data_IF_278715017910
#
_entry.id   IF_278715017910
#
_cell.length_a   1.000
_cell.length_b   1.000
_cell.length_c   1.000
_cell.angle_alpha   90.00
_cell.angle_beta   90.00
_cell.angle_gamma   90.00
#
_symmetry.space_group_name_H-M   'P 1'
#
loop_
_entity.id
_entity.type
_entity.pdbx_description
1 polymer ?
#
# COMPACT_ATOMS: atom_id res chain seq x y z
N UNK A 1 10.07 -59.47 25.56
CA UNK A 1 9.67 -58.85 27.47
C UNK A 1 8.94 -57.63 26.86
N UNK A 2 8.01 -58.30 26.86
CA UNK A 2 6.99 -57.47 27.75
C UNK A 2 6.63 -55.98 27.93
N UNK A 3 5.05 -55.98 27.17
CA UNK A 3 4.49 -54.36 27.67
C UNK A 3 4.08 -54.66 29.48
N UNK A 4 3.75 -53.75 30.22
CA UNK A 4 2.64 -53.88 30.38
C UNK A 4 1.78 -52.07 30.61
N UNK A 5 0.54 -52.31 29.89
CA UNK A 5 -0.62 -51.21 30.05
C UNK A 5 -0.66 -50.40 31.90
N UNK A 6 -1.23 -49.17 31.68
CA UNK A 6 -2.65 -49.14 32.63
C UNK A 6 -2.72 -47.42 32.08
N UNK A 7 -3.87 -47.23 31.54
CA UNK A 7 -5.17 -46.47 31.88
C UNK A 7 -5.15 -45.62 32.61
N UNK A 8 -5.95 -44.63 32.24
CA UNK A 8 -7.04 -43.98 32.60
C UNK A 8 -6.73 -42.32 32.70
N UNK A 9 -8.23 -41.34 32.65
CA UNK A 9 -9.62 -41.30 32.77
C UNK A 9 -9.46 -40.06 32.03
N UNK A 10 -11.45 -39.95 31.29
CA UNK A 10 -12.26 -39.32 30.77
C UNK A 10 -12.24 -38.19 31.40
N UNK A 11 -12.98 -36.53 31.08
CA UNK A 11 -14.27 -36.29 30.80
C UNK A 11 -14.15 -35.53 30.07
N UNK A 12 -15.36 -35.11 29.40
CA UNK A 12 -16.25 -34.70 28.45
C UNK A 12 -16.77 -33.47 29.34
N UNK A 13 -17.04 -31.83 28.31
CA UNK A 13 -18.05 -31.34 28.23
C UNK A 13 -17.73 -30.56 26.86
N UNK A 14 -19.02 -30.68 26.24
CA UNK A 14 -19.33 -30.05 25.01
C UNK A 14 -20.27 -28.80 25.24
N UNK A 15 -19.87 -27.65 24.53
CA UNK A 15 -20.69 -26.66 24.57
C UNK A 15 -21.05 -26.08 23.05
N UNK A 16 -21.49 -26.16 22.24
CA UNK A 16 -22.81 -25.55 21.77
C UNK A 16 -22.13 -23.91 20.93
N UNK A 17 -22.52 -24.43 19.78
CA UNK A 17 -22.30 -23.24 18.25
C UNK A 17 -22.74 -21.92 18.71
N UNK A 18 -22.10 -20.83 17.89
CA UNK A 18 -23.51 -20.19 17.37
C UNK A 18 -22.06 -19.22 16.05
N UNK A 19 -23.17 -18.79 15.19
CA UNK A 19 -23.14 -19.07 13.87
C UNK A 19 -23.42 -17.37 13.60
N UNK A 20 -22.43 -16.57 13.87
CA UNK A 20 -23.02 -14.88 13.26
C UNK A 20 -22.20 -14.53 12.01
N UNK A 21 -23.51 -14.35 11.09
CA UNK A 21 -22.76 -13.78 9.57
C UNK A 21 -23.62 -12.40 10.06
N UNK A 22 -22.56 -11.69 9.37
CA UNK A 22 -23.28 -10.02 9.25
C UNK A 22 -24.09 -9.87 7.99
N UNK A 23 -25.15 -10.15 7.70
CA UNK A 23 -26.16 -9.39 6.55
C UNK A 23 -25.87 -7.92 6.78
N UNK A 24 -25.26 -6.84 6.28
CA UNK A 24 -25.41 -5.34 6.00
C UNK A 24 -25.94 -5.45 4.48
N UNK A 25 -27.43 -5.27 3.96
CA UNK A 25 -28.27 -4.93 2.72
C UNK A 25 -27.69 -3.09 2.79
N UNK A 26 -27.11 -2.68 1.76
CA UNK A 26 -27.03 -1.67 1.65
C UNK A 26 -27.22 -0.93 0.00
N UNK A 27 -28.50 -0.75 -0.23
CA UNK A 27 -29.16 -0.26 -1.65
C UNK A 27 -28.30 0.49 -2.70
N UNK A 28 -28.52 0.28 -3.81
CA UNK A 28 -27.77 1.14 -4.65
C UNK A 28 -27.85 2.32 -5.13
N UNK A 29 -26.84 3.31 -5.13
CA UNK A 29 -27.56 4.72 -5.23
C UNK A 29 -27.81 4.57 -7.01
N UNK A 30 -28.77 4.85 -7.68
CA UNK A 30 -28.42 5.02 -8.97
C UNK A 30 -28.25 6.58 -9.48
N UNK A 31 -28.16 7.22 -10.24
CA UNK A 31 -27.96 7.97 -11.17
C UNK A 31 -29.51 8.79 -11.57
N UNK A 32 -29.24 10.22 -11.60
CA UNK A 32 -30.79 10.59 -12.14
C UNK A 32 -29.92 11.91 -12.96
N UNK A 33 -31.49 12.68 -13.76
CA UNK A 33 -30.92 12.78 -15.11
C UNK A 33 -30.87 14.66 -15.10
N UNK A 34 -29.70 15.29 -15.82
CA UNK A 34 -29.94 16.36 -16.28
C UNK A 34 -31.14 17.36 -17.21
N UNK A 35 -31.61 18.45 -16.77
CA UNK A 35 -31.80 19.52 -18.04
C UNK A 35 -31.39 21.25 -17.68
N UNK A 36 -30.96 21.57 -18.31
CA UNK A 36 -31.06 22.83 -19.20
C UNK A 36 -31.77 24.47 -18.80
N UNK A 37 -30.87 25.17 -18.93
CA UNK A 37 -31.19 26.46 -19.00
C UNK A 37 -30.10 27.35 -19.73
N UNK A 38 -29.99 27.74 -21.01
CA UNK A 38 -29.41 28.97 -21.57
C UNK A 38 -30.23 29.87 -21.25
N UNK A 39 -30.05 31.88 -21.45
CA UNK A 39 -29.78 32.05 -23.13
C UNK A 39 -28.42 33.33 -22.80
N UNK A 40 -27.07 33.30 -23.70
CA UNK A 40 -27.50 34.26 -25.00
C UNK A 40 -26.50 35.51 -24.60
N UNK A 41 -25.88 35.74 -25.30
CA UNK A 41 -25.38 37.09 -26.46
C UNK A 41 -24.31 36.58 -27.08
N UNK A 42 -24.79 37.28 -28.21
CA UNK A 42 -24.81 36.66 -30.11
C UNK A 42 -23.52 37.77 -30.60
N UNK A 43 -22.22 37.59 -31.33
CA UNK A 43 -22.37 37.62 -32.61
C UNK A 43 -21.03 39.05 -33.01
N UNK A 44 -20.78 39.28 -33.87
CA UNK A 44 -20.74 38.43 -35.18
C UNK A 44 -19.41 38.33 -36.08
N UNK A 45 -19.79 37.33 -37.04
CA UNK A 45 -19.68 36.97 -38.71
C UNK A 45 -17.93 36.75 -39.20
N UNK A 46 -17.72 35.95 -39.53
CA UNK A 46 -17.37 35.62 -40.86
C UNK A 46 -16.91 34.07 -41.54
N UNK A 47 -17.61 33.38 -42.86
CA UNK A 47 -18.19 33.80 -43.76
C UNK A 47 -17.16 33.29 -45.08
N UNK A 48 -17.66 31.32 -45.44
CA UNK A 48 -17.51 30.87 -46.72
C UNK A 48 -18.24 29.93 -46.53
N UNK A 49 -18.94 29.69 -47.98
CA UNK A 49 -20.31 28.61 -47.98
C UNK A 49 -19.67 28.04 -49.24
N UNK A 50 -20.03 26.68 -49.27
CA UNK A 50 -20.34 26.26 -51.20
C UNK A 50 -19.72 25.01 -51.05
N UNK A 51 -19.94 23.98 -51.65
CA UNK A 51 -21.31 22.90 -51.34
C UNK A 51 -21.04 21.95 -52.58
N UNK A 52 -21.82 20.92 -52.26
CA UNK A 52 -22.28 19.24 -52.51
C UNK A 52 -21.77 18.17 -53.33
N UNK A 53 -21.75 17.22 -52.79
CA UNK A 53 -22.57 15.86 -53.48
C UNK A 53 -21.93 15.79 -55.10
N UNK A 54 -21.30 14.57 -55.29
CA UNK A 54 -21.88 13.63 -56.20
C UNK A 54 -21.26 12.32 -56.39
N UNK A 55 -22.52 11.10 -55.92
CA UNK A 55 -21.89 9.74 -55.75
C UNK A 55 -22.10 9.28 -57.23
N UNK A 56 -21.29 8.75 -57.91
CA UNK A 56 -21.49 7.70 -59.23
C UNK A 56 -20.69 6.52 -59.13
N UNK A 57 -21.40 5.19 -59.19
CA UNK A 57 -21.12 4.02 -58.90
C UNK A 57 -21.28 3.90 -60.79
N UNK A 58 -20.09 2.71 -60.79
CA UNK A 58 -19.48 2.38 -62.08
C UNK A 58 -19.32 0.89 -62.33
N UNK A 59 -20.33 -0.50 -62.72
CA UNK A 59 -19.37 -1.78 -62.52
C UNK A 59 -18.80 -2.30 -63.73
N UNK A 60 -17.90 -3.27 -63.18
CA UNK A 60 -17.51 -4.01 -64.29
C UNK A 60 -15.95 -3.70 -64.89
N UNK A 61 -14.74 -4.57 -64.41
CA UNK A 61 -14.19 -5.79 -64.96
C UNK A 61 -13.51 -6.53 -64.14
N UNK A 62 -13.52 -7.95 -65.53
CA UNK A 62 -13.09 -9.48 -64.06
C UNK A 62 -12.03 -9.19 -64.94
N UNK A 63 -10.91 -9.82 -64.12
CA UNK A 63 -9.79 -10.80 -64.13
C UNK A 63 -8.91 -11.16 -62.99
N UNK A 64 -9.82 -13.04 -62.92
CA UNK A 64 -8.87 -13.53 -61.99
C UNK A 64 -7.70 -14.10 -62.54
N UNK A 65 -6.18 -13.37 -61.29
CA UNK A 65 -5.44 -14.33 -61.08
C UNK A 65 -5.02 -14.57 -59.50
N UNK A 66 -5.19 -15.63 -59.33
CA UNK A 66 -4.61 -15.97 -57.69
C UNK A 66 -2.65 -16.09 -57.70
N UNK A 67 -2.77 -14.72 -56.82
CA UNK A 67 -1.52 -14.36 -56.15
C UNK A 67 -1.51 -14.76 -54.43
N UNK A 68 -1.44 -15.66 -53.61
CA UNK A 68 -1.22 -15.78 -52.23
C UNK A 68 -0.71 -14.60 -51.47
N UNK A 69 -1.94 -14.12 -50.47
CA UNK A 69 -1.41 -13.03 -49.80
C UNK A 69 -0.48 -13.70 -48.93
N UNK A 70 1.56 -13.82 -49.03
CA UNK A 70 1.91 -13.50 -48.43
C UNK A 70 2.18 -12.10 -47.26
N UNK A 71 1.15 -12.30 -45.83
CA UNK A 71 1.43 -11.51 -44.72
C UNK A 71 2.87 -11.36 -44.99
N UNK A 72 3.50 -10.04 -45.98
CA UNK A 72 4.68 -9.09 -45.45
C UNK A 72 4.25 -8.37 -43.92
N UNK A 73 5.17 -9.27 -42.95
CA UNK A 73 5.35 -8.95 -42.20
C UNK A 73 6.50 -7.93 -42.08
N UNK A 74 6.75 -7.08 -42.06
CA UNK A 74 7.81 -5.91 -42.28
C UNK A 74 8.68 -6.45 -41.41
N UNK A 75 9.72 -7.39 -41.51
CA UNK A 75 10.65 -7.83 -40.83
C UNK A 75 11.93 -6.59 -41.03
N UNK A 76 11.80 -5.65 -40.39
CA UNK A 76 12.98 -4.79 -40.34
C UNK A 76 13.95 -5.62 -39.99
N UNK A 77 14.22 -6.11 -40.83
CA UNK A 77 15.68 -7.05 -40.47
C UNK A 77 16.80 -6.07 -39.74
N UNK A 78 17.03 -6.40 -38.14
CA UNK A 78 17.73 -5.61 -37.78
C UNK A 78 18.67 -5.69 -37.91
N UNK A 79 19.68 -4.65 -38.85
CA UNK A 79 20.97 -5.29 -39.07
C UNK A 79 22.18 -4.95 -37.65
N UNK A 80 22.65 -6.22 -37.15
CA UNK A 80 23.45 -6.19 -36.03
C UNK A 80 24.61 -5.53 -36.71
N UNK A 81 25.81 -4.72 -35.38
CA UNK A 81 26.73 -4.51 -35.79
C UNK A 81 28.18 -5.61 -35.97
N UNK A 82 27.62 -6.32 -36.24
CA UNK A 82 28.49 -8.04 -36.32
C UNK A 82 27.61 -9.13 -36.93
N UNK A 83 28.32 -9.73 -37.14
CA UNK A 83 27.84 -11.67 -37.66
C UNK A 83 27.91 -12.19 -36.50
N UNK A 84 27.53 -13.39 -35.89
CA UNK A 84 27.21 -13.94 -35.36
C UNK A 84 27.83 -15.34 -35.31
N UNK A 85 29.62 -15.21 -35.58
CA UNK A 85 29.76 -16.01 -35.63
C UNK A 85 30.37 -17.27 -34.43
N UNK A 86 30.07 -17.58 -33.37
CA UNK A 86 30.59 -17.36 -32.22
C UNK A 86 29.62 -18.79 -31.80
N UNK A 87 29.82 -20.15 -31.65
CA UNK A 87 29.19 -21.13 -31.22
C UNK A 87 28.32 -20.66 -30.15
N UNK A 88 28.66 -20.10 -29.09
CA UNK A 88 27.53 -19.92 -28.03
C UNK A 88 26.45 -19.14 -28.03
N UNK A 89 26.35 -18.39 -29.32
CA UNK A 89 24.84 -17.76 -29.18
C UNK A 89 24.02 -18.96 -29.61
N UNK A 90 23.63 -20.15 -29.95
CA UNK A 90 22.70 -21.54 -29.83
C UNK A 90 22.81 -21.54 -28.01
N UNK A 91 23.52 -21.23 -27.02
CA UNK A 91 23.15 -21.77 -25.51
C UNK A 91 22.47 -21.09 -25.41
N UNK A 92 23.23 -19.12 -25.52
CA UNK A 92 22.96 -17.85 -24.89
C UNK A 92 21.15 -18.05 -25.68
N UNK A 93 20.98 -18.44 -26.90
CA UNK A 93 19.35 -17.97 -26.96
C UNK A 93 18.76 -19.09 -26.41
N UNK A 94 19.19 -20.35 -26.22
CA UNK A 94 18.23 -21.51 -25.84
C UNK A 94 18.24 -21.42 -24.52
N UNK A 95 18.84 -19.99 -23.57
CA UNK A 95 18.51 -20.16 -22.49
C UNK A 95 17.08 -19.43 -21.98
N UNK A 96 16.24 -20.74 -20.72
CA UNK A 96 14.68 -20.42 -20.62
C UNK A 96 14.40 -19.43 -20.20
N UNK A 97 15.11 -18.47 -20.30
CA UNK A 97 15.15 -16.83 -19.56
C UNK A 97 14.45 -15.74 -21.11
N UNK A 98 15.21 -16.27 -22.53
CA UNK A 98 14.92 -15.54 -23.42
C UNK A 98 13.77 -16.34 -24.39
N UNK A 99 13.47 -17.63 -23.79
CA UNK A 99 12.30 -18.17 -24.71
C UNK A 99 11.20 -17.28 -23.64
N UNK A 100 11.49 -17.13 -22.17
CA UNK A 100 10.11 -16.58 -21.37
C UNK A 100 9.66 -15.18 -21.92
N UNK A 101 11.34 -14.58 -22.10
CA UNK A 101 10.93 -13.36 -21.94
C UNK A 101 12.01 -13.11 -23.69
N UNK A 102 11.60 -12.91 -24.23
CA UNK A 102 12.21 -12.57 -26.26
C UNK A 102 13.15 -11.56 -25.85
N UNK A 103 13.96 -11.44 -26.40
CA UNK A 103 14.85 -10.21 -26.61
C UNK A 103 15.40 -9.67 -27.62
N UNK A 104 15.12 -8.39 -28.83
CA UNK A 104 15.36 -8.47 -29.85
C UNK A 104 16.64 -7.50 -29.88
N UNK A 105 17.94 -6.96 -28.99
CA UNK A 105 18.75 -6.23 -28.83
C UNK A 105 19.21 -5.40 -29.98
N UNK A 106 19.54 -4.30 -30.35
CA UNK A 106 20.02 -3.68 -31.34
C UNK A 106 21.47 -3.34 -31.59
N UNK A 107 22.16 -3.58 -30.40
CA UNK A 107 23.16 -3.44 -30.27
C UNK A 107 24.08 -2.39 -30.56
N UNK A 108 23.46 -1.06 -31.45
CA UNK A 108 24.37 -0.07 -32.42
C UNK A 108 25.07 0.90 -31.63
N UNK A 109 25.10 0.82 -29.93
CA UNK A 109 26.43 1.39 -29.55
C UNK A 109 27.67 0.56 -29.18
N UNK A 110 27.55 -0.28 -29.97
CA UNK A 110 28.94 -1.38 -29.93
C UNK A 110 29.72 -1.01 -31.42
N UNK A 111 29.03 -0.16 -32.22
CA UNK A 111 30.10 0.44 -32.89
C UNK A 111 31.23 1.25 -32.65
N UNK A 112 31.05 1.89 -31.87
CA UNK A 112 32.06 2.36 -30.75
C UNK A 112 33.49 1.84 -30.76
N UNK A 113 32.79 0.52 -30.26
CA UNK A 113 34.60 -0.34 -29.79
C UNK A 113 34.92 -1.04 -31.18
N UNK A 114 35.95 -1.90 -31.04
CA UNK A 114 36.79 -2.33 -32.07
C UNK A 114 36.03 -3.66 -32.24
N UNK A 115 35.98 -3.79 -33.86
CA UNK A 115 34.66 -4.99 -34.42
C UNK A 115 34.96 -6.51 -33.88
N UNK A 116 36.30 -6.46 -33.77
CA UNK A 116 36.56 -7.94 -33.15
C UNK A 116 36.33 -8.19 -31.91
N UNK A 117 35.46 -7.06 -30.97
CA UNK A 117 35.10 -7.25 -29.95
C UNK A 117 33.48 -7.42 -29.61
N UNK A 118 32.65 -7.01 -31.08
CA UNK A 118 31.88 -6.59 -30.56
C UNK A 118 30.86 -7.62 -30.43
N UNK A 119 31.19 -8.73 -30.93
CA UNK A 119 30.00 -10.26 -30.69
C UNK A 119 30.26 -10.60 -29.38
N UNK A 120 31.43 -10.62 -28.74
CA UNK A 120 31.79 -11.14 -27.84
C UNK A 120 30.69 -10.04 -26.25
N UNK A 121 30.64 -8.67 -26.77
CA UNK A 121 29.91 -7.72 -26.05
C UNK A 121 28.94 -7.99 -25.88
N UNK A 122 28.01 -8.29 -26.99
CA UNK A 122 26.50 -8.48 -27.40
C UNK A 122 26.27 -9.66 -26.44
N UNK A 123 27.35 -10.57 -26.52
CA UNK A 123 26.90 -12.09 -25.51
C UNK A 123 27.23 -11.89 -24.32
N UNK A 124 28.31 -11.05 -23.99
CA UNK A 124 27.91 -10.52 -22.33
C UNK A 124 26.85 -9.98 -22.23
N UNK A 125 26.31 -8.47 -22.71
CA UNK A 125 24.97 -8.21 -22.39
C UNK A 125 23.96 -8.93 -22.45
N UNK A 126 23.65 -10.12 -23.43
CA UNK A 126 22.62 -10.89 -22.70
C UNK A 126 22.74 -11.98 -21.66
N UNK A 127 23.87 -11.84 -21.29
CA UNK A 127 24.30 -13.22 -20.04
C UNK A 127 24.84 -12.30 -18.80
N UNK A 128 24.40 -10.86 -18.71
CA UNK A 128 24.36 -9.93 -17.72
C UNK A 128 22.87 -9.78 -17.81
N UNK A 129 22.40 -9.21 -19.06
CA UNK A 129 20.80 -9.08 -18.71
C UNK A 129 20.30 -10.33 -17.66
N UNK A 130 20.38 -11.46 -18.24
CA UNK A 130 20.11 -12.87 -17.95
C UNK A 130 20.43 -12.54 -15.98
N UNK A 131 21.18 -12.59 -15.88
CA UNK A 131 21.96 -12.42 -14.35
C UNK A 131 21.01 -10.85 -13.31
N UNK A 132 21.26 -10.10 -13.87
CA UNK A 132 20.16 -8.78 -13.58
C UNK A 132 18.68 -9.67 -13.44
N UNK A 133 18.41 -10.13 -13.65
CA UNK A 133 16.83 -10.55 -14.00
C UNK A 133 16.30 -11.39 -12.74
N UNK A 134 17.59 -12.41 -12.49
CA UNK A 134 17.78 -13.08 -11.01
C UNK A 134 18.57 -12.64 -9.75
N UNK A 135 18.43 -11.30 -10.13
CA UNK A 135 19.14 -10.91 -9.23
C UNK A 135 17.58 -9.80 -8.50
N UNK A 136 16.68 -9.33 -9.85
CA UNK A 136 15.61 -8.80 -9.45
C UNK A 136 14.44 -9.59 -8.97
N UNK A 137 14.75 -11.18 -8.95
CA UNK A 137 14.12 -11.75 -8.71
C UNK A 137 13.82 -12.57 -6.73
N UNK A 138 15.49 -12.14 -7.14
CA UNK A 138 15.96 -12.68 -5.39
C UNK A 138 15.62 -11.62 -4.46
N UNK A 139 14.99 -10.37 -4.60
CA UNK A 139 15.24 -9.01 -4.12
C UNK A 139 14.01 -9.28 -3.07
N UNK A 140 14.86 -9.23 -1.85
CA UNK A 140 13.95 -9.06 -0.36
C UNK A 140 14.17 -7.56 -0.25
N UNK A 141 12.92 -7.71 1.17
CA UNK A 141 12.24 -6.44 1.66
C UNK A 141 13.56 -5.28 2.60
N UNK A 142 14.61 -6.43 2.87
CA UNK A 142 15.66 -6.08 3.80
C UNK A 142 16.78 -5.67 2.63
N UNK A 143 16.53 -5.62 1.42
CA UNK A 143 17.93 -5.56 0.65
C UNK A 143 17.81 -3.40 0.74
N UNK A 144 19.43 -3.09 0.71
CA UNK A 144 19.38 -1.77 0.44
C UNK A 144 19.10 -0.98 -0.57
N UNK A 145 18.31 -0.02 -0.56
CA UNK A 145 17.83 1.24 -1.50
C UNK A 145 19.05 1.03 -2.68
N UNK A 146 20.41 1.39 -2.09
CA UNK A 146 21.54 1.27 -3.40
C UNK A 146 21.77 -0.13 -4.19
N UNK A 147 21.11 -1.00 -3.43
CA UNK A 147 21.38 -2.00 -3.93
C UNK A 147 20.01 -2.22 -5.59
N UNK A 148 18.92 -1.43 -5.59
CA UNK A 148 17.58 -1.27 -6.28
C UNK A 148 18.45 -0.45 -7.39
N UNK A 149 18.82 0.39 -7.05
CA UNK A 149 19.42 1.87 -7.80
C UNK A 149 20.21 1.38 -8.52
N UNK A 150 20.91 0.33 -8.01
CA UNK A 150 22.28 0.08 -8.69
C UNK A 150 21.88 -1.23 -10.39
N UNK A 151 20.77 -1.75 -9.45
CA UNK A 151 19.93 -2.97 -11.00
C UNK A 151 19.27 -1.58 -11.59
N UNK A 152 18.84 -0.78 -11.33
CA UNK A 152 18.11 0.27 -12.16
C UNK A 152 18.82 0.57 -13.32
N UNK A 153 19.76 1.05 -12.63
CA UNK A 153 20.94 1.69 -13.32
C UNK A 153 21.43 0.92 -14.31
N UNK A 154 21.72 -0.52 -13.76
CA UNK A 154 22.23 -1.66 -15.14
C UNK A 154 21.40 -2.05 -16.29
N UNK A 155 19.99 -2.24 -15.88
CA UNK A 155 18.90 -2.00 -16.54
C UNK A 155 18.84 -0.64 -17.59
N UNK A 156 19.24 0.25 -17.72
CA UNK A 156 19.02 1.73 -18.09
C UNK A 156 20.20 1.62 -18.88
N UNK A 157 21.58 0.77 -18.14
CA UNK A 157 22.71 0.98 -19.69
C UNK A 157 22.10 0.18 -20.70
N UNK A 158 21.70 -1.23 -20.52
CA UNK A 158 20.96 -2.11 -21.24
C UNK A 158 20.16 -1.81 -22.29
N UNK A 159 19.09 -0.68 -21.97
CA UNK A 159 18.31 0.25 -22.81
C UNK A 159 18.97 0.35 -23.89
N UNK A 160 19.98 1.28 -23.39
CA UNK A 160 20.80 2.00 -24.59
C UNK A 160 20.81 1.16 -25.78
N UNK A 161 21.70 -0.21 -25.81
CA UNK A 161 21.68 -1.20 -26.20
C UNK A 161 20.26 -2.44 -26.78
N UNK A 162 19.44 -1.54 -26.84
CA UNK A 162 18.15 -2.34 -27.13
C UNK A 162 17.35 -3.24 -26.45
N UNK A 163 17.78 -3.10 -25.01
CA UNK A 163 17.21 -4.55 -24.70
C UNK A 163 15.76 -3.60 -24.03
N UNK A 164 14.91 -4.58 -23.82
CA UNK A 164 13.35 -4.50 -23.66
C UNK A 164 13.16 -4.76 -21.84
N UNK A 165 13.49 -3.14 -21.09
CA UNK A 165 14.02 -3.45 -19.30
C UNK A 165 12.42 -3.17 -18.80
N UNK A 166 11.72 -2.94 -19.89
CA UNK A 166 10.28 -2.32 -18.88
C UNK A 166 9.80 -3.38 -17.80
N UNK A 167 9.68 -4.17 -17.78
CA UNK A 167 8.99 -5.79 -17.00
C UNK A 167 10.05 -5.47 -15.96
N UNK A 168 11.17 -5.74 -15.58
CA UNK A 168 12.27 -4.98 -14.62
C UNK A 168 12.20 -3.97 -14.33
N UNK A 169 12.57 -2.64 -14.74
CA UNK A 169 12.19 -1.72 -14.26
C UNK A 169 10.78 -0.88 -13.49
N UNK A 170 10.05 -1.52 -14.26
CA UNK A 170 8.72 -1.80 -13.38
C UNK A 170 8.58 -2.65 -11.94
N UNK A 171 8.73 -3.33 -12.07
CA UNK A 171 9.08 -3.91 -10.78
C UNK A 171 10.26 -3.26 -9.81
N UNK A 172 11.46 -3.45 -9.98
CA UNK A 172 12.51 -2.38 -8.99
C UNK A 172 11.35 -1.08 -8.60
N UNK A 173 11.00 0.11 -9.63
CA UNK A 173 9.90 1.08 -9.10
C UNK A 173 9.15 0.81 -7.97
N UNK A 174 8.27 -0.54 -8.15
CA UNK A 174 7.01 -0.90 -7.44
C UNK A 174 8.02 -1.34 -6.13
N UNK A 175 8.88 -1.86 -5.80
CA UNK A 175 9.53 -2.53 -4.40
C UNK A 175 10.42 -1.19 -4.10
N UNK A 176 10.66 -0.18 -4.86
CA UNK A 176 10.96 0.91 -4.37
C UNK A 176 9.99 1.82 -3.23
N UNK A 177 9.13 1.93 -3.91
CA UNK A 177 7.52 2.32 -3.35
C UNK A 177 7.31 2.04 -2.31
N UNK A 178 7.10 0.14 -2.40
CA UNK A 178 7.11 -0.47 -1.12
C UNK A 178 7.76 0.08 0.20
N UNK A 179 9.19 0.09 -0.26
CA UNK A 179 10.10 0.50 0.97
C UNK A 179 9.63 2.10 1.51
N UNK A 180 9.73 2.59 0.59
CA UNK A 180 9.29 4.16 0.85
C UNK A 180 7.75 4.46 2.08
N UNK A 181 6.70 3.32 1.44
CA UNK A 181 5.64 3.39 2.09
C UNK A 181 5.44 2.43 3.82
N UNK A 182 6.89 1.50 4.04
CA UNK A 182 7.20 0.82 4.76
C UNK A 182 8.03 2.21 5.78
N UNK A 183 8.68 2.59 5.43
CA UNK A 183 9.42 3.59 6.26
C UNK A 183 8.28 4.52 6.69
N UNK A 184 7.51 4.93 5.97
CA UNK A 184 6.42 5.95 6.58
C UNK A 184 5.52 5.48 7.62
N UNK A 185 4.86 4.43 7.25
CA UNK A 185 4.20 3.61 8.33
C UNK A 185 5.08 3.35 9.88
N UNK A 186 6.19 3.17 9.69
CA UNK A 186 7.34 2.68 11.15
C UNK A 186 7.26 3.85 12.15
N UNK A 187 7.54 5.22 11.32
CA UNK A 187 7.67 7.21 11.43
C UNK A 187 6.79 6.80 12.20
N UNK A 188 5.12 6.90 11.69
CA UNK A 188 3.81 6.90 12.12
C UNK A 188 3.52 6.02 13.55
N UNK A 189 4.20 4.78 13.47
CA UNK A 189 3.78 3.99 14.64
C UNK A 189 4.77 4.38 15.75
N UNK A 190 5.97 4.35 15.57
CA UNK A 190 6.64 5.24 16.63
C UNK A 190 5.99 6.52 17.27
N UNK A 191 5.15 7.42 16.85
CA UNK A 191 4.74 8.46 17.25
C UNK A 191 3.71 8.25 17.96
N UNK A 192 2.85 6.95 17.33
CA UNK A 192 1.81 7.08 18.26
C UNK A 192 2.36 6.15 19.29
N UNK A 193 3.14 5.03 19.54
CA UNK A 193 3.48 4.72 20.59
C UNK A 193 4.35 5.78 21.56
N UNK A 194 4.97 6.85 21.45
CA UNK A 194 5.04 7.64 21.96
C UNK A 194 3.65 8.63 22.89
N UNK A 195 2.64 8.54 21.94
CA UNK A 195 1.43 9.60 22.34
C UNK A 195 0.45 8.46 23.23
N UNK A 196 0.86 6.97 22.90
CA UNK A 196 0.41 6.15 24.05
C UNK A 196 0.80 6.32 25.09
N UNK A 197 1.94 6.07 25.31
CA UNK A 197 3.06 6.01 26.56
C UNK A 197 2.88 7.44 27.53
N UNK A 198 2.81 8.52 26.67
CA UNK A 198 2.54 10.02 27.19
C UNK A 198 1.20 9.66 27.92
N UNK A 199 -0.11 9.08 27.55
CA UNK A 199 -0.90 9.19 28.29
C UNK A 199 -1.79 8.25 28.72
N UNK A 200 -0.56 7.31 28.69
CA UNK A 200 -0.99 6.13 29.73
C UNK A 200 0.36 7.28 31.02
N UNK A 201 0.99 7.59 31.01
CA UNK A 201 1.72 8.19 32.35
C UNK A 201 0.64 9.21 32.40
N UNK A 202 0.25 10.01 32.02
CA UNK A 202 -0.88 11.27 32.37
C UNK A 202 -2.09 10.21 33.31
N UNK A 203 -2.29 9.52 32.55
CA UNK A 203 -3.83 8.73 33.38
C UNK A 203 -3.29 7.82 34.61
N UNK A 204 -2.35 7.35 34.49
CA UNK A 204 -1.44 7.04 36.53
C UNK A 204 -1.30 8.45 37.29
N UNK A 205 -0.83 9.11 37.19
CA UNK A 205 -0.90 10.39 37.32
C UNK A 205 -2.38 10.86 38.19
N UNK A 206 -2.95 11.15 37.34
CA UNK A 206 -4.64 11.38 37.55
C UNK A 206 -5.17 10.29 38.30
N UNK A 207 -5.16 9.10 38.24
CA UNK A 207 -5.59 8.00 39.46
C UNK A 207 -4.83 8.79 40.57
N UNK A 208 -3.55 8.86 41.15
CA UNK A 208 -2.70 9.09 41.85
C UNK A 208 -3.66 9.96 42.34
N UNK A 209 -3.89 11.31 41.78
CA UNK A 209 -4.28 12.34 42.23
C UNK A 209 -5.72 12.51 42.85
N UNK A 210 -6.69 11.60 42.16
CA UNK A 210 -7.62 11.09 42.18
C UNK A 210 -7.80 10.60 43.90
N UNK A 211 -7.19 9.18 43.98
CA UNK A 211 -6.97 9.20 45.31
C UNK A 211 -6.58 9.68 46.63
N UNK A 212 -5.52 10.85 46.56
CA UNK A 212 -5.46 11.82 47.24
C UNK A 212 -6.15 12.68 47.65
N UNK A 213 -7.15 13.22 46.51
CA UNK A 213 -8.50 13.61 46.66
C UNK A 213 -9.32 13.01 47.63
N UNK A 214 -9.69 11.88 47.63
CA UNK A 214 -10.35 11.12 47.92
C UNK A 214 -10.28 10.81 49.83
N UNK A 215 -9.10 10.66 50.03
CA UNK A 215 -8.60 10.99 51.27
C UNK A 215 -8.40 12.12 51.94
N UNK A 216 -8.25 13.29 51.21
CA UNK A 216 -8.39 14.34 52.02
C UNK A 216 -9.98 15.12 52.25
N UNK A 217 -10.87 14.25 50.94
CA UNK A 217 -12.23 14.39 51.53
C UNK A 217 -12.99 13.77 52.51
N UNK A 218 -12.55 12.57 52.56
CA UNK A 218 -12.32 11.41 54.27
C UNK A 218 -12.15 12.32 55.59
N UNK A 219 -11.18 13.05 55.12
CA UNK A 219 -10.31 13.52 56.71
C UNK A 219 -11.47 14.91 56.94
N UNK A 220 -11.65 15.55 55.71
CA UNK A 220 -12.74 16.90 55.89
C UNK A 220 -14.24 16.38 56.44
N UNK A 221 -14.42 15.49 55.79
CA UNK A 221 -15.83 14.93 56.24
C UNK A 221 -16.18 14.58 57.54
N UNK A 222 -15.00 13.57 58.41
CA UNK A 222 -14.54 13.75 60.07
C UNK A 222 -14.51 14.88 60.63
N UNK A 223 -13.86 15.75 60.24
CA UNK A 223 -13.57 17.11 60.91
C UNK A 223 -15.28 17.94 61.13
N UNK A 224 -15.66 17.97 59.86
CA UNK A 224 -17.53 17.97 60.28
C UNK A 224 -18.38 17.73 61.10
N UNK A 225 -18.30 16.45 60.77
CA UNK A 225 -18.59 15.28 61.93
C UNK A 225 -18.17 15.80 63.52
N UNK A 226 -17.21 15.93 63.68
CA UNK A 226 -16.93 16.24 64.44
C UNK A 226 -16.91 17.23 65.55
N UNK A 227 -16.96 18.34 64.47
CA UNK A 227 -17.40 19.53 64.83
C UNK A 227 -18.78 20.30 64.77
N UNK A 228 -19.39 19.72 64.13
CA UNK A 228 -21.00 19.48 64.39
C UNK A 228 -21.53 18.67 66.20
N UNK A 229 -20.85 17.74 66.56
CA UNK A 229 -21.31 17.17 67.48
C UNK A 229 -20.77 18.07 68.68
N UNK A 230 -19.48 18.36 68.82
CA UNK A 230 -18.98 19.27 70.03
C UNK A 230 -19.40 20.38 70.30
N UNK A 231 -20.02 21.16 68.84
CA UNK A 231 -20.29 22.50 69.51
C UNK A 231 -21.69 22.96 69.76
N UNK A 232 -22.71 21.94 68.42
CA UNK A 232 -23.75 22.40 68.68
C UNK A 232 -24.17 21.88 69.99
N UNK A 233 -24.01 20.58 70.11
CA UNK A 233 -24.67 19.50 71.11
C UNK A 233 -24.41 20.34 72.36
N UNK A 234 -23.56 20.98 72.64
CA UNK A 234 -22.89 21.22 74.13
C UNK A 234 -23.90 22.54 73.97
N UNK A 235 -24.08 23.56 73.36
CA UNK A 235 -24.22 24.86 72.99
C UNK A 235 -26.21 24.36 73.48
N UNK A 236 -26.91 23.43 72.52
CA UNK A 236 -28.28 22.98 72.92
C UNK A 236 -28.52 22.55 74.60
N UNK A 237 -27.79 21.37 75.31
CA UNK A 237 -27.58 21.19 76.15
C UNK A 237 -27.59 22.30 77.16
N UNK A 238 -26.44 23.00 77.29
CA UNK A 238 -26.64 24.36 77.65
C UNK A 238 -28.11 25.38 77.79
N UNK A 239 -28.56 25.35 76.69
CA UNK A 239 -29.80 26.26 76.54
C UNK A 239 -30.92 25.70 76.69
N UNK A 240 -31.13 24.43 77.13
CA UNK A 240 -31.80 23.53 77.65
C UNK A 240 -31.84 23.64 79.56
N UNK A 241 -30.54 23.25 79.78
CA UNK A 241 -30.18 23.74 81.30
C UNK A 241 -30.84 24.96 81.70
N UNK A 242 -30.30 26.18 81.27
CA UNK A 242 -31.11 27.42 81.35
C UNK A 242 -32.58 28.07 81.44
N UNK A 243 -33.11 27.36 80.28
CA UNK A 243 -34.65 27.45 80.51
C UNK A 243 -35.23 26.53 81.89
N UNK A 244 -34.60 25.25 82.01
CA UNK A 244 -35.07 24.51 83.04
C UNK A 244 -35.06 24.95 84.47
N UNK A 245 -33.84 25.96 84.54
CA UNK A 245 -33.03 26.82 86.04
C UNK A 245 -34.18 27.95 85.99
N UNK A 246 -34.65 28.66 84.78
CA UNK A 246 -35.78 29.56 84.70
C UNK A 246 -36.67 29.57 84.80
N UNK A 247 -37.24 28.34 84.48
CA UNK A 247 -38.64 27.73 84.90
C UNK A 247 -38.93 27.54 86.24
N UNK A 248 -38.22 26.97 86.89
CA UNK A 248 -38.08 26.33 88.05
C UNK A 248 -37.99 27.70 88.65
N UNK A 249 -37.34 28.65 88.42
CA UNK A 249 -37.48 29.72 89.74
C UNK A 249 -38.30 30.06 90.58
N UNK A 250 -38.81 30.62 92.06
CA UNK A 250 -39.54 30.67 92.33
C UNK A 250 -40.15 32.22 92.45
N UNK A 251 -41.35 32.98 92.01
CA UNK A 251 -41.40 34.04 91.87
C UNK A 251 -41.68 35.25 92.48
#
# INVERSE_FOLDING_TARGET
MESPLTQGLVDEIGDSGSTFSPVSNSPPLSPSPGVTATPLVETPENGTREDNNRKRKRDQNLSSVDTVEETEEKDITMVLPFEKKLPIWKTVESMEVFKKFPQSPHFTPLLEIREDAREMSAVGMLLTFSGLLEEVKSLKLNNPISSLNSLRDSFAELEKHGFDVKVPMLRISKLLSLIDRQAKKMEELEVTEKVTAEKESIKVENERKILELQKLNEEIDKEIAQSKSSTIGQQLEDVKLQFHKTASAPW
#
